data_IF_306496929858
#
_entry.id   IF_306496929858
#
_cell.length_a   1.000
_cell.length_b   1.000
_cell.length_c   1.000
_cell.angle_alpha   90.00
_cell.angle_beta   90.00
_cell.angle_gamma   90.00
#
_symmetry.space_group_name_H-M   'P 1'
#
loop_
_entity.id
_entity.type
_entity.pdbx_description
1 polymer ?
#
# COMPACT_ATOMS: atom_id res chain seq x y z
N UNK A 1 -102.47 -10.73 -29.13
CA UNK A 1 -100.95 -10.42 -28.94
C UNK A 1 -100.96 -8.79 -29.83
N UNK A 2 -101.24 -8.02 -29.71
CA UNK A 2 -100.89 -6.48 -30.39
C UNK A 2 -99.48 -6.33 -30.50
N UNK A 3 -99.42 -6.06 -32.09
CA UNK A 3 -98.10 -6.01 -32.44
C UNK A 3 -96.94 -5.23 -31.58
N UNK A 4 -97.20 -4.30 -31.16
CA UNK A 4 -96.25 -3.62 -30.28
C UNK A 4 -96.06 -4.41 -29.16
N UNK A 5 -96.77 -5.44 -28.35
CA UNK A 5 -96.28 -6.63 -27.56
C UNK A 5 -95.17 -7.11 -28.15
N UNK A 6 -95.37 -7.59 -29.51
CA UNK A 6 -94.37 -8.56 -29.85
C UNK A 6 -93.07 -7.67 -30.21
N UNK A 7 -93.27 -6.04 -30.70
CA UNK A 7 -91.99 -5.40 -30.79
C UNK A 7 -91.16 -5.13 -29.94
N UNK A 8 -91.77 -4.79 -28.52
CA UNK A 8 -91.38 -4.57 -27.06
C UNK A 8 -90.48 -6.01 -26.96
N UNK A 9 -90.98 -7.14 -26.66
CA UNK A 9 -90.61 -8.38 -26.63
C UNK A 9 -89.39 -9.01 -27.28
N UNK A 10 -89.56 -8.48 -28.36
CA UNK A 10 -87.90 -8.97 -29.55
C UNK A 10 -87.12 -7.80 -28.80
N UNK A 11 -87.25 -6.61 -28.35
CA UNK A 11 -86.18 -5.68 -28.28
C UNK A 11 -85.72 -5.95 -26.95
N UNK A 12 -86.21 -6.49 -25.63
CA UNK A 12 -86.12 -6.99 -24.77
C UNK A 12 -85.03 -8.23 -25.14
N UNK A 13 -85.31 -9.36 -25.97
CA UNK A 13 -84.59 -10.21 -26.42
C UNK A 13 -83.06 -10.00 -26.93
N UNK A 14 -82.86 -8.95 -27.95
CA UNK A 14 -81.77 -8.67 -28.13
C UNK A 14 -80.95 -7.81 -27.21
N UNK A 15 -81.73 -6.66 -25.97
CA UNK A 15 -80.72 -6.62 -25.36
C UNK A 15 -80.05 -7.73 -24.19
N UNK A 16 -80.87 -8.48 -23.97
CA UNK A 16 -80.24 -9.50 -23.06
C UNK A 16 -79.12 -10.36 -24.20
N UNK A 17 -79.39 -10.51 -25.45
CA UNK A 17 -78.00 -10.95 -25.90
C UNK A 17 -76.98 -10.64 -26.28
N UNK A 18 -77.00 -9.04 -26.13
CA UNK A 18 -76.29 -8.49 -26.41
C UNK A 18 -75.00 -8.01 -24.83
N UNK A 19 -76.01 -8.28 -23.61
CA UNK A 19 -75.88 -8.21 -22.56
C UNK A 19 -74.43 -9.66 -21.86
N UNK A 20 -75.15 -11.00 -22.94
CA UNK A 20 -74.86 -12.05 -22.68
C UNK A 20 -73.55 -11.96 -23.56
N UNK A 21 -73.39 -12.05 -24.41
CA UNK A 21 -71.84 -11.57 -25.59
C UNK A 21 -71.34 -10.80 -24.60
N UNK A 22 -71.41 -9.33 -24.11
CA UNK A 22 -70.49 -8.92 -23.32
C UNK A 22 -69.83 -9.32 -22.06
N UNK A 23 -70.84 -10.33 -21.36
CA UNK A 23 -70.41 -11.00 -19.90
C UNK A 23 -69.38 -11.82 -20.90
N UNK A 24 -70.25 -13.03 -21.69
CA UNK A 24 -68.95 -14.36 -22.00
C UNK A 24 -67.74 -13.47 -22.68
N UNK A 25 -67.84 -12.75 -23.26
CA UNK A 25 -66.42 -12.22 -23.88
C UNK A 25 -65.34 -11.65 -22.92
N UNK A 26 -66.00 -11.09 -21.86
CA UNK A 26 -64.75 -10.66 -20.56
C UNK A 26 -64.81 -12.15 -19.73
N UNK A 27 -65.49 -12.86 -19.94
CA UNK A 27 -64.92 -14.12 -19.13
C UNK A 27 -64.41 -15.18 -20.26
N UNK A 28 -64.27 -14.95 -21.65
CA UNK A 28 -63.58 -15.73 -22.32
C UNK A 28 -62.10 -15.25 -22.92
N UNK A 29 -62.19 -13.87 -22.33
CA UNK A 29 -60.71 -13.11 -22.54
C UNK A 29 -59.76 -13.93 -21.54
N UNK A 30 -59.58 -15.04 -20.55
CA UNK A 30 -59.29 -15.23 -19.84
C UNK A 30 -58.62 -17.25 -20.06
N UNK A 31 -59.55 -17.32 -21.78
CA UNK A 31 -59.04 -18.84 -22.31
C UNK A 31 -58.66 -17.82 -23.60
N UNK A 32 -57.50 -17.61 -23.41
CA UNK A 32 -56.56 -16.98 -24.97
C UNK A 32 -55.56 -17.27 -24.06
N UNK A 33 -55.10 -18.52 -23.53
CA UNK A 33 -53.45 -19.03 -23.39
C UNK A 33 -52.66 -19.05 -24.49
N UNK A 34 -52.59 -18.31 -25.87
CA UNK A 34 -51.75 -18.67 -26.68
C UNK A 34 -51.09 -17.48 -27.00
N UNK A 35 -50.48 -16.66 -26.03
CA UNK A 35 -49.70 -15.47 -26.07
C UNK A 35 -48.61 -15.17 -24.89
N UNK A 36 -48.95 -16.49 -24.14
CA UNK A 36 -47.85 -16.33 -22.92
C UNK A 36 -46.41 -17.34 -22.81
N UNK A 37 -46.43 -17.78 -24.30
CA UNK A 37 -45.47 -18.44 -24.21
C UNK A 37 -43.78 -18.05 -24.93
N UNK A 38 -43.78 -16.83 -25.13
CA UNK A 38 -42.97 -15.87 -25.69
C UNK A 38 -42.24 -14.83 -24.55
N UNK A 39 -42.86 -14.18 -23.50
CA UNK A 39 -42.61 -13.94 -21.98
C UNK A 39 -42.09 -14.39 -21.24
N UNK A 40 -42.26 -15.75 -21.38
CA UNK A 40 -41.12 -16.82 -20.23
C UNK A 40 -40.49 -17.45 -20.26
N UNK A 41 -39.63 -17.26 -21.71
CA UNK A 41 -39.01 -17.93 -22.54
C UNK A 41 -37.57 -16.47 -22.26
N UNK A 42 -38.29 -15.86 -22.66
CA UNK A 42 -37.22 -14.15 -22.49
C UNK A 42 -36.99 -14.27 -20.76
N UNK A 43 -37.89 -14.00 -19.94
CA UNK A 43 -37.55 -13.99 -18.40
C UNK A 43 -36.62 -14.55 -17.52
N UNK A 44 -37.11 -16.11 -18.39
CA UNK A 44 -35.86 -17.22 -17.33
C UNK A 44 -34.42 -17.00 -18.31
N UNK A 45 -34.08 -16.64 -19.04
CA UNK A 45 -32.56 -16.00 -20.30
C UNK A 45 -32.12 -15.23 -19.38
N UNK A 46 -32.90 -13.86 -19.22
CA UNK A 46 -32.30 -12.87 -18.32
C UNK A 46 -31.94 -13.46 -17.00
N UNK A 47 -33.07 -13.68 -16.07
CA UNK A 47 -32.24 -14.28 -14.72
C UNK A 47 -31.32 -15.01 -14.77
N UNK A 48 -31.32 -16.33 -15.55
CA UNK A 48 -30.14 -17.06 -15.46
C UNK A 48 -28.50 -15.93 -16.04
N UNK A 49 -28.75 -14.99 -17.12
CA UNK A 49 -27.82 -14.42 -17.45
C UNK A 49 -27.32 -13.50 -16.64
N UNK A 50 -27.99 -13.02 -15.63
CA UNK A 50 -27.72 -12.07 -14.07
C UNK A 50 -27.36 -12.99 -13.38
N UNK A 51 -27.86 -14.13 -12.98
CA UNK A 51 -27.48 -15.29 -11.99
C UNK A 51 -25.58 -15.44 -12.50
N UNK A 52 -25.36 -16.03 -13.67
CA UNK A 52 -24.01 -16.30 -14.34
C UNK A 52 -22.93 -15.02 -13.76
N UNK A 53 -23.10 -13.84 -14.50
CA UNK A 53 -23.12 -12.66 -14.23
C UNK A 53 -22.36 -12.62 -12.42
N UNK A 54 -23.58 -12.88 -11.57
CA UNK A 54 -23.30 -12.60 -10.49
C UNK A 54 -22.07 -13.57 -9.72
N UNK A 55 -22.15 -14.71 -10.47
CA UNK A 55 -21.37 -15.50 -9.89
C UNK A 55 -20.09 -15.32 -10.56
N UNK A 56 -19.40 -15.28 -11.64
CA UNK A 56 -18.67 -14.49 -12.49
C UNK A 56 -17.90 -13.07 -11.55
N UNK A 57 -18.67 -12.52 -11.22
CA UNK A 57 -18.20 -11.31 -9.95
C UNK A 57 -17.64 -11.93 -9.22
N UNK A 58 -18.32 -12.65 -7.96
CA UNK A 58 -18.45 -13.75 -6.80
C UNK A 58 -16.38 -13.91 -7.20
N UNK A 59 -16.68 -14.60 -7.94
CA UNK A 59 -15.11 -15.66 -8.03
C UNK A 59 -14.23 -14.38 -8.21
N UNK A 60 -14.40 -13.35 -9.32
CA UNK A 60 -13.46 -12.27 -8.98
C UNK A 60 -12.99 -11.61 -8.19
N UNK A 61 -14.61 -11.53 -7.56
CA UNK A 61 -14.18 -10.51 -6.09
C UNK A 61 -12.94 -11.44 -5.11
N UNK A 62 -13.28 -12.84 -4.89
CA UNK A 62 -12.43 -13.95 -3.91
C UNK A 62 -11.07 -13.92 -4.70
N UNK A 63 -10.63 -13.73 -5.89
CA UNK A 63 -9.65 -13.66 -6.66
C UNK A 63 -8.80 -12.29 -6.12
N UNK A 64 -9.61 -11.58 -6.24
CA UNK A 64 -8.94 -9.96 -5.87
C UNK A 64 -8.72 -9.91 -4.29
N UNK A 65 -9.34 -10.65 -3.66
CA UNK A 65 -9.41 -10.52 -2.27
C UNK A 65 -8.01 -11.36 -2.12
N UNK A 66 -7.84 -12.28 -2.38
CA UNK A 66 -6.54 -13.12 -2.44
C UNK A 66 -5.56 -12.31 -2.59
N UNK A 67 -5.49 -11.44 -4.11
CA UNK A 67 -4.42 -10.73 -4.52
C UNK A 67 -3.75 -9.33 -3.10
N UNK A 68 -5.30 -9.08 -2.97
CA UNK A 68 -4.98 -8.03 -2.25
C UNK A 68 -4.15 -9.03 -0.80
N UNK A 69 -4.39 -10.03 -0.07
CA UNK A 69 -3.82 -10.33 0.91
C UNK A 69 -2.03 -10.79 0.66
N UNK A 70 -1.90 -11.13 -0.79
CA UNK A 70 -0.76 -11.43 -0.97
C UNK A 70 0.20 -9.68 -1.30
N UNK A 71 -0.45 -9.45 -1.95
CA UNK A 71 0.24 -7.53 -1.81
C UNK A 71 0.58 -7.13 -0.51
N UNK A 72 -0.58 -7.37 0.23
CA UNK A 72 0.08 -6.89 1.77
C UNK A 72 0.96 -7.75 2.36
N UNK A 73 1.37 -9.10 2.13
CA UNK A 73 2.52 -9.86 2.68
C UNK A 73 3.89 -9.42 2.21
N UNK A 74 3.76 -9.34 0.79
CA UNK A 74 4.93 -8.86 0.02
C UNK A 74 5.21 -7.60 0.22
N UNK A 75 4.45 -6.42 0.20
CA UNK A 75 4.91 -5.16 1.03
C UNK A 75 5.28 -5.55 2.46
N UNK A 76 5.08 -6.25 3.59
CA UNK A 76 5.55 -6.42 4.78
C UNK A 76 6.84 -7.18 4.34
N UNK A 77 7.27 -8.33 3.55
CA UNK A 77 8.64 -8.46 3.48
C UNK A 77 9.57 -7.73 2.69
N UNK A 78 8.75 -6.32 1.89
CA UNK A 78 10.11 -5.89 1.15
C UNK A 78 10.30 -4.95 2.58
N UNK A 79 9.40 -4.46 3.04
CA UNK A 79 9.65 -3.67 4.18
C UNK A 79 10.80 -4.25 5.07
N UNK A 80 10.68 -5.88 5.35
CA UNK A 80 11.49 -5.84 6.53
C UNK A 80 13.23 -6.15 5.65
N UNK A 81 13.45 -6.61 4.36
CA UNK A 81 14.33 -6.52 3.84
C UNK A 81 14.88 -5.27 3.47
N UNK A 82 14.26 -3.68 3.69
CA UNK A 82 14.48 -2.95 3.75
C UNK A 82 15.11 -2.18 4.71
N UNK A 83 14.57 -2.20 5.57
CA UNK A 83 14.95 -2.09 7.45
C UNK A 83 16.47 -2.73 7.72
N UNK A 84 16.58 -4.23 7.08
CA UNK A 84 17.62 -4.77 7.47
C UNK A 84 18.86 -4.40 6.59
N UNK A 85 18.72 -3.94 5.30
CA UNK A 85 19.66 -3.58 4.37
C UNK A 85 19.96 -2.08 5.13
N UNK A 86 19.22 -1.05 5.21
CA UNK A 86 19.02 0.07 6.14
C UNK A 86 20.11 0.37 7.73
N UNK A 87 19.54 -0.97 8.10
CA UNK A 87 20.57 -1.34 9.61
C UNK A 87 22.18 -1.46 9.17
N UNK A 88 22.14 -2.43 8.27
CA UNK A 88 23.73 -3.07 7.74
C UNK A 88 24.19 -1.83 7.24
N UNK A 89 23.77 -0.58 6.59
CA UNK A 89 24.44 0.50 5.70
C UNK A 89 24.80 1.56 6.89
N UNK A 90 23.63 1.58 7.93
CA UNK A 90 24.38 2.20 9.19
C UNK A 90 24.93 1.73 9.64
N UNK A 91 25.54 0.17 10.37
CA UNK A 91 26.51 0.25 10.71
C UNK A 91 27.83 0.05 9.92
N UNK A 92 27.71 -0.40 8.95
CA UNK A 92 29.10 -0.23 7.76
C UNK A 92 29.30 1.35 8.13
N UNK A 93 28.62 2.39 8.15
CA UNK A 93 29.04 3.95 8.05
C UNK A 93 29.22 4.23 9.33
N UNK A 94 29.03 3.68 10.77
CA UNK A 94 29.47 3.98 11.71
C UNK A 94 30.63 3.25 12.52
N UNK A 95 31.09 2.20 11.58
CA UNK A 95 32.19 1.59 11.70
C UNK A 95 33.69 2.42 10.94
N UNK A 96 33.13 2.86 10.02
CA UNK A 96 34.11 3.30 8.89
C UNK A 96 34.63 5.04 9.32
N UNK A 97 33.36 5.62 9.86
CA UNK A 97 33.41 6.33 10.72
C UNK A 97 34.24 6.71 12.36
N UNK A 98 34.57 5.62 12.70
CA UNK A 98 34.85 5.25 13.74
C UNK A 98 36.38 5.15 13.53
N UNK A 99 36.78 4.28 12.75
CA UNK A 99 38.09 3.64 12.15
C UNK A 99 38.82 4.78 11.81
N UNK A 100 37.99 5.87 11.35
CA UNK A 100 38.80 7.01 10.19
C UNK A 100 39.30 8.03 10.77
N UNK A 101 38.71 8.46 12.27
CA UNK A 101 38.65 9.32 13.16
C UNK A 101 40.25 8.22 14.26
N UNK A 102 39.98 7.18 14.45
CA UNK A 102 41.07 6.28 15.03
C UNK A 102 42.36 6.26 14.39
N UNK A 103 42.02 6.27 13.01
CA UNK A 103 43.52 6.50 12.37
C UNK A 103 44.08 7.84 11.92
N UNK A 104 43.03 9.14 11.53
CA UNK A 104 43.61 10.43 12.30
C UNK A 104 44.00 10.54 13.37
N UNK A 105 43.89 10.51 13.98
CA UNK A 105 44.42 10.46 15.33
C UNK A 105 45.88 9.95 15.90
N UNK A 106 45.94 8.52 15.22
CA UNK A 106 47.09 8.33 15.46
C UNK A 106 48.32 8.49 14.15
N UNK A 107 47.75 9.21 13.13
CA UNK A 107 48.52 9.66 12.28
C UNK A 107 48.90 11.04 12.83
N UNK A 108 47.95 11.64 13.30
CA UNK A 108 48.40 13.33 13.91
C UNK A 108 49.44 13.33 15.33
N UNK A 109 49.17 12.08 16.03
CA UNK A 109 49.75 11.77 17.16
C UNK A 109 51.23 11.48 16.16
N UNK A 110 51.38 10.74 15.48
CA UNK A 110 52.65 9.94 14.83
C UNK A 110 53.44 11.68 14.20
N UNK A 111 52.47 12.32 13.51
CA UNK A 111 53.01 13.39 12.86
C UNK A 111 53.77 14.19 14.06
N UNK A 112 52.95 14.67 15.23
CA UNK A 112 53.16 15.44 16.42
C UNK A 112 54.67 15.12 16.84
N UNK A 113 54.50 13.67 16.97
CA UNK A 113 56.08 13.49 17.98
C UNK A 113 57.18 13.11 17.02
N UNK A 114 57.04 12.63 15.40
CA UNK A 114 58.09 13.73 14.54
C UNK A 114 58.11 14.61 14.53
N UNK A 115 57.48 15.54 14.66
CA UNK A 115 57.86 17.26 14.07
C UNK A 115 58.83 18.21 15.33
N UNK A 116 58.10 16.91 16.74
CA UNK A 116 59.03 17.44 18.12
C UNK A 116 59.90 16.32 18.57
N UNK A 117 60.56 15.71 17.80
CA UNK A 117 61.17 14.64 18.37
C UNK A 117 62.32 15.00 18.83
N UNK A 118 62.97 16.05 19.06
CA UNK A 118 64.26 16.53 19.47
C UNK A 118 63.75 17.03 20.94
N UNK A 119 62.73 17.87 21.05
CA UNK A 119 61.99 17.90 22.30
C UNK A 119 61.48 17.12 22.94
N UNK A 120 61.14 15.85 22.80
CA UNK A 120 60.96 15.00 23.19
C UNK A 120 61.74 14.11 24.20
N UNK A 121 63.05 14.43 23.13
CA UNK A 121 64.32 13.31 23.46
C UNK A 121 65.35 14.26 24.56
N UNK A 122 65.00 15.38 24.51
CA UNK A 122 65.77 16.05 25.21
C UNK A 122 64.98 15.93 26.49
N UNK A 123 63.80 16.38 26.65
CA UNK A 123 62.80 15.63 28.02
C UNK A 123 63.36 14.90 28.19
N UNK A 124 63.11 13.60 27.64
CA UNK A 124 63.66 11.91 28.40
C UNK A 124 64.49 11.90 28.80
N UNK A 125 65.69 12.98 28.33
CA UNK A 125 67.43 12.62 28.71
C UNK A 125 67.35 13.47 30.31
N UNK A 126 66.10 14.07 30.65
CA UNK A 126 65.93 14.54 32.28
C UNK A 126 66.03 16.22 31.89
N UNK A 127 66.23 16.83 30.84
CA UNK A 127 66.52 18.38 30.65
C UNK A 127 65.24 19.02 31.28
N UNK A 128 65.50 19.80 31.83
CA UNK A 128 64.11 21.52 31.91
C UNK A 128 63.74 22.04 30.74
N UNK A 129 62.63 22.32 30.99
CA UNK A 129 61.86 23.01 29.47
C UNK A 129 62.80 24.20 29.40
N UNK A 130 63.19 25.08 30.19
CA UNK A 130 64.24 26.18 30.00
C UNK A 130 65.45 26.00 29.46
N UNK A 131 65.91 24.88 29.51
CA UNK A 131 67.37 24.43 29.07
C UNK A 131 67.00 23.91 27.45
N UNK A 132 65.75 23.21 26.93
CA UNK A 132 65.66 22.68 26.12
C UNK A 132 65.44 23.92 24.68
N UNK A 133 64.49 24.83 25.66
CA UNK A 133 64.18 25.92 25.06
C UNK A 133 65.61 26.78 24.43
N UNK A 134 66.41 27.21 25.36
CA UNK A 134 67.54 27.69 25.27
C UNK A 134 68.27 26.72 24.18
N UNK A 135 68.49 25.69 23.98
CA UNK A 135 69.38 24.56 22.99
C UNK A 135 68.82 24.52 21.99
N UNK A 136 67.38 24.53 21.88
CA UNK A 136 66.22 24.24 20.77
C UNK A 136 66.22 25.81 19.90
N UNK A 137 66.61 26.75 20.96
CA UNK A 137 66.26 28.53 20.60
C UNK A 137 64.93 28.64 19.78
N UNK A 138 63.83 28.42 20.99
CA UNK A 138 62.50 28.40 21.03
C UNK A 138 62.20 28.94 22.49
N UNK A 139 60.46 29.21 22.45
CA UNK A 139 59.77 29.40 23.68
C UNK A 139 59.70 28.54 24.26
N UNK A 140 59.57 28.65 25.87
CA UNK A 140 59.43 28.10 26.82
C UNK A 140 58.09 27.60 26.83
N UNK A 141 57.35 28.13 26.78
CA UNK A 141 55.73 28.14 26.37
C UNK A 141 55.73 26.95 25.48
N UNK A 142 56.27 26.88 24.24
CA UNK A 142 56.09 26.25 23.16
C UNK A 142 56.67 24.93 23.37
N UNK A 143 57.72 24.56 24.24
CA UNK A 143 58.59 23.61 24.91
C UNK A 143 57.49 22.94 25.99
N UNK A 144 57.11 23.23 27.36
CA UNK A 144 56.07 23.19 27.49
C UNK A 144 54.67 22.68 27.02
N UNK A 145 54.22 23.29 26.12
CA UNK A 145 52.61 22.63 25.60
C UNK A 145 53.12 20.89 24.88
N UNK A 146 54.15 20.99 23.84
CA UNK A 146 54.79 19.94 23.34
C UNK A 146 54.68 18.99 24.53
N UNK A 147 55.50 18.71 25.92
CA UNK A 147 56.02 17.77 26.86
C UNK A 147 54.44 17.54 27.22
N UNK A 148 53.49 18.63 27.51
CA UNK A 148 52.38 17.98 28.48
C UNK A 148 51.31 17.20 27.25
N UNK A 149 51.79 17.64 26.18
CA UNK A 149 50.72 16.19 25.30
C UNK A 149 51.40 15.35 24.13
N UNK A 150 52.74 15.02 24.93
CA UNK A 150 53.48 13.53 25.11
C UNK A 150 53.39 12.72 26.56
N UNK A 151 53.01 13.21 27.34
CA UNK A 151 52.53 12.85 29.17
C UNK A 151 51.12 12.17 28.57
#
# INVERSE_FOLDING_TARGET
MDYNTIIVLVGILVTIIAIYVIVKTNHTDEISKEDNDFTSINRNSIRNKDQESLQEMATRMDIAEGDIIQLRKDTRQLMEVYNKAKEAALAVKKQNDEEATSFNQKFNYNLFTQRNHDIIELHQQGLRAEEIAKKLNKSIREIEMVIKLTK
#
